data_IF_544783133372
#
_entry.id   IF_544783133372
#
_cell.length_a   1.000
_cell.length_b   1.000
_cell.length_c   1.000
_cell.angle_alpha   90.00
_cell.angle_beta   90.00
_cell.angle_gamma   90.00
#
_symmetry.space_group_name_H-M   'P 1'
#
loop_
_entity.id
_entity.type
_entity.pdbx_description
1 polymer ?
#
# COMPACT_ATOMS: atom_id res chain seq x y z
N UNK A 1 -0.23 21.72 19.89
CA UNK A 1 -0.89 21.58 18.36
C UNK A 1 -1.11 20.16 18.77
N UNK A 2 0.30 19.04 18.46
CA UNK A 2 -0.04 17.68 18.24
C UNK A 2 -0.39 16.26 18.76
N UNK A 3 -0.93 16.74 20.34
CA UNK A 3 -1.61 16.33 21.20
C UNK A 3 -3.70 16.67 20.96
N UNK A 4 -3.93 17.75 20.55
CA UNK A 4 -5.13 18.07 19.90
C UNK A 4 -5.35 17.42 18.68
N UNK A 5 -4.46 17.47 17.61
CA UNK A 5 -4.84 16.58 16.82
C UNK A 5 -4.94 14.97 17.12
N UNK A 6 -4.12 14.77 17.97
CA UNK A 6 -4.16 13.08 18.16
C UNK A 6 -6.01 12.67 19.09
N UNK A 7 -6.10 13.73 19.71
CA UNK A 7 -7.12 13.69 21.22
C UNK A 7 -8.47 13.91 19.23
N UNK A 8 -8.17 14.57 18.56
CA UNK A 8 -9.32 14.81 17.67
C UNK A 8 -9.40 13.44 16.55
N UNK A 9 -8.50 12.74 16.06
CA UNK A 9 -8.01 11.67 15.11
C UNK A 9 -7.06 10.91 16.03
N UNK A 10 -7.56 10.21 16.62
CA UNK A 10 -6.44 9.00 17.16
C UNK A 10 -5.93 8.29 15.74
N UNK A 11 -6.82 8.32 15.08
CA UNK A 11 -6.55 6.87 14.06
C UNK A 11 -5.96 7.81 12.62
N UNK A 12 -5.35 7.83 11.95
CA UNK A 12 -5.30 8.42 10.86
C UNK A 12 -5.02 7.17 9.80
N UNK A 13 -5.33 7.28 8.36
CA UNK A 13 -5.50 6.61 6.97
C UNK A 13 -4.79 7.16 6.41
N UNK A 14 -3.70 6.73 5.45
CA UNK A 14 -3.13 7.55 4.67
C UNK A 14 -2.93 6.60 3.11
N UNK A 15 -3.89 7.06 2.34
CA UNK A 15 -4.42 6.05 1.02
C UNK A 15 -2.87 6.57 -0.25
N UNK A 16 -2.81 5.98 -0.76
CA UNK A 16 -1.72 5.97 -1.89
C UNK A 16 -0.59 6.58 -1.63
N UNK A 17 -0.10 6.18 -0.36
CA UNK A 17 1.07 6.29 0.79
C UNK A 17 2.70 6.27 -0.67
N UNK A 18 2.80 5.06 -1.47
CA UNK A 18 3.96 5.40 -2.59
C UNK A 18 4.21 7.01 -3.58
N UNK A 19 2.91 7.67 -3.47
CA UNK A 19 3.25 8.97 -3.75
C UNK A 19 3.14 9.63 -2.95
N UNK A 20 3.98 9.43 -1.57
CA UNK A 20 4.29 10.21 -0.41
C UNK A 20 5.83 10.75 -0.89
N UNK A 21 5.96 12.02 -0.06
CA UNK A 21 7.26 12.36 0.10
C UNK A 21 7.66 12.55 1.49
N UNK A 22 8.96 12.75 1.79
CA UNK A 22 9.57 12.51 2.91
C UNK A 22 9.15 13.56 3.88
N UNK A 23 8.84 14.97 3.51
CA UNK A 23 8.61 15.75 4.47
C UNK A 23 6.57 15.52 4.87
N UNK A 24 6.26 14.68 3.99
CA UNK A 24 4.54 14.33 4.22
C UNK A 24 4.84 12.99 5.70
N UNK A 25 5.87 12.29 4.64
CA UNK A 25 6.02 11.29 6.05
C UNK A 25 6.28 11.67 7.85
N UNK A 26 7.69 12.83 7.40
CA UNK A 26 7.88 13.19 8.74
C UNK A 26 6.90 13.90 9.65
N UNK A 27 5.55 14.45 8.91
CA UNK A 27 4.14 15.13 9.91
C UNK A 27 3.90 13.53 10.20
N UNK A 28 3.32 12.87 9.55
CA UNK A 28 2.82 11.81 10.01
C UNK A 28 3.39 11.18 11.13
N UNK A 29 4.60 10.37 11.10
CA UNK A 29 5.63 10.13 11.95
C UNK A 29 5.69 11.10 12.89
N UNK A 30 5.91 12.00 13.17
CA UNK A 30 5.74 12.95 14.53
C UNK A 30 3.72 13.03 14.77
N UNK A 31 3.45 12.92 14.31
CA UNK A 31 1.93 13.30 15.26
C UNK A 31 1.68 11.49 15.65
N UNK A 32 2.06 10.48 15.28
CA UNK A 32 1.36 9.23 15.26
C UNK A 32 2.41 8.25 15.96
N UNK A 33 3.68 8.36 15.36
CA UNK A 33 4.76 7.37 15.80
C UNK A 33 4.83 7.26 17.45
N UNK A 34 5.17 6.11 17.63
CA UNK A 34 5.26 5.19 18.92
C UNK A 34 4.15 5.73 20.04
N UNK A 35 2.86 6.46 19.47
CA UNK A 35 2.32 6.81 20.39
C UNK A 35 1.50 5.81 20.01
N UNK A 36 1.10 4.58 21.34
CA UNK A 36 0.05 3.10 22.19
C UNK A 36 -0.88 3.50 21.87
N UNK A 37 -1.78 4.90 22.23
CA UNK A 37 -2.96 5.13 22.33
C UNK A 37 -3.56 5.88 20.37
N UNK A 38 -2.38 5.90 19.80
CA UNK A 38 -2.85 6.54 18.49
C UNK A 38 -1.83 5.34 17.45
N UNK A 39 -3.22 5.22 16.13
CA UNK A 39 -3.05 4.39 14.85
C UNK A 39 -2.80 5.38 13.75
N UNK A 40 -1.65 4.52 12.96
CA UNK A 40 -1.43 5.35 11.79
C UNK A 40 -1.53 3.90 10.78
N UNK A 41 -2.46 3.92 9.96
CA UNK A 41 -2.40 3.03 8.85
C UNK A 41 -1.95 3.62 6.93
N UNK A 42 -1.27 3.08 6.99
CA UNK A 42 -0.30 3.24 5.27
C UNK A 42 -0.77 2.61 4.28
N UNK A 43 -1.49 2.84 3.63
CA UNK A 43 -2.26 2.04 2.47
C UNK A 43 -1.49 2.41 1.17
N UNK A 44 -0.88 1.51 0.53
CA UNK A 44 -0.68 1.49 -1.14
C UNK A 44 -0.16 0.43 -1.25
N UNK A 45 0.19 0.75 -3.05
CA UNK A 45 1.15 0.07 -3.68
C UNK A 45 2.62 0.54 -4.42
N UNK A 46 3.81 -0.18 -3.39
CA UNK A 46 4.91 0.46 -4.24
C UNK A 46 5.18 0.41 -6.00
N UNK A 47 4.50 -0.46 -6.59
CA UNK A 47 4.51 -1.15 -7.63
C UNK A 47 4.05 0.10 -8.78
N UNK A 48 2.93 0.71 -7.75
CA UNK A 48 2.41 2.09 -8.46
C UNK A 48 3.02 3.49 -8.45
N UNK A 49 4.42 3.39 -8.04
CA UNK A 49 4.99 4.81 -7.74
C UNK A 49 5.53 5.45 -9.21
N UNK A 50 4.80 5.94 -9.65
CA UNK A 50 5.08 6.31 -11.07
C UNK A 50 5.11 8.15 -11.14
N UNK A 51 5.06 9.01 -9.93
CA UNK A 51 5.03 10.01 -9.84
C UNK A 51 6.41 10.83 -8.98
N UNK A 52 7.53 10.27 -9.61
CA UNK A 52 8.70 10.69 -8.90
C UNK A 52 8.67 11.84 -10.13
N UNK A 53 8.60 12.33 -10.80
CA UNK A 53 8.53 14.06 -11.48
C UNK A 53 7.90 15.02 -10.81
N UNK A 54 6.93 15.05 -9.65
CA UNK A 54 6.02 15.67 -8.75
C UNK A 54 7.12 15.62 -7.08
N UNK A 55 7.65 15.22 -6.71
CA UNK A 55 8.70 14.59 -5.72
C UNK A 55 8.06 13.78 -5.02
N UNK A 56 7.58 12.44 -5.48
CA UNK A 56 7.18 11.17 -4.91
C UNK A 56 8.09 11.01 -4.57
N UNK A 57 8.63 10.01 -3.52
CA UNK A 57 9.82 9.46 -3.54
C UNK A 57 9.54 7.87 -2.87
N UNK A 58 10.06 7.01 -3.65
CA UNK A 58 9.93 5.34 -3.53
C UNK A 58 10.21 5.47 -2.14
N UNK A 59 12.05 5.79 -1.97
CA UNK A 59 12.51 5.36 -0.34
C UNK A 59 11.83 5.64 0.43
N UNK A 60 10.85 6.63 0.36
CA UNK A 60 10.14 7.07 1.72
C UNK A 60 9.33 6.07 2.15
N UNK A 61 8.73 5.38 0.66
CA UNK A 61 8.16 4.53 1.49
C UNK A 61 8.62 2.75 1.44
N UNK A 62 9.99 2.90 1.14
CA UNK A 62 10.64 1.86 1.48
C UNK A 62 11.48 1.99 2.88
N UNK A 63 11.68 3.37 3.35
CA UNK A 63 12.34 3.70 4.35
C UNK A 63 11.24 3.44 5.91
N UNK A 64 9.87 3.59 5.09
CA UNK A 64 8.65 3.66 6.19
C UNK A 64 8.03 2.22 6.59
N UNK A 65 8.04 1.22 5.72
CA UNK A 65 8.29 -0.31 5.54
C UNK A 65 8.74 -0.79 6.03
N UNK A 66 9.96 -0.04 6.31
CA UNK A 66 11.40 -0.69 7.61
C UNK A 66 11.24 -0.40 8.65
N UNK A 67 10.39 0.51 9.21
CA UNK A 67 10.36 1.35 10.78
C UNK A 67 8.98 0.19 11.36
N UNK A 68 8.40 0.15 10.42
CA UNK A 68 6.92 -0.55 10.64
C UNK A 68 6.85 -2.39 10.88
N UNK A 69 6.84 -3.29 11.84
CA UNK A 69 6.68 -4.35 11.28
C UNK A 69 5.30 -5.02 11.26
N UNK A 70 4.24 -4.55 11.37
CA UNK A 70 2.95 -4.92 10.95
C UNK A 70 2.64 -4.86 9.18
N UNK A 71 3.12 -5.75 8.26
CA UNK A 71 2.88 -5.94 6.89
C UNK A 71 1.67 -6.41 6.07
N UNK A 72 0.84 -5.57 5.74
CA UNK A 72 -0.40 -6.75 5.35
C UNK A 72 -0.24 -6.56 3.87
N UNK A 73 -0.80 -7.29 3.24
CA UNK A 73 -1.24 -7.54 1.77
C UNK A 73 -2.49 -8.50 0.98
N UNK A 74 -2.77 -7.31 0.24
CA UNK A 74 -4.24 -7.94 -0.21
C UNK A 74 -3.97 -8.67 -1.63
N UNK A 75 -4.30 -9.81 -1.23
CA UNK A 75 -4.19 -11.18 -2.04
C UNK A 75 -5.37 -11.62 -3.15
N UNK A 76 -6.22 -10.96 -3.51
CA UNK A 76 -7.58 -11.09 -4.13
C UNK A 76 -7.46 -9.42 -4.79
N UNK A 77 -7.85 -9.89 -6.03
CA UNK A 77 -7.77 -8.77 -7.04
C UNK A 77 -9.80 -8.87 -7.47
N UNK A 78 -10.51 -8.05 -6.78
CA UNK A 78 -11.72 -7.79 -7.04
C UNK A 78 -12.21 -7.41 -8.14
N UNK A 79 -11.32 -6.68 -9.31
CA UNK A 79 -11.75 -5.31 -10.25
C UNK A 79 -11.94 -6.22 -11.76
N UNK A 80 -10.65 -6.93 -11.81
CA UNK A 80 -10.37 -7.15 -13.02
C UNK A 80 -10.98 -8.89 -13.39
N UNK A 81 -10.91 -9.32 -14.72
CA UNK A 81 -11.21 -10.45 -15.28
C UNK A 81 -10.27 -11.91 -15.22
N UNK A 82 -11.05 -12.72 -14.57
CA UNK A 82 -9.67 -14.09 -14.86
C UNK A 82 -8.73 -14.43 -15.58
N UNK A 83 -8.77 -13.74 -16.65
CA UNK A 83 -7.47 -13.80 -17.72
C UNK A 83 -6.75 -12.59 -18.07
N UNK A 84 -7.52 -11.68 -17.59
CA UNK A 84 -6.36 -10.05 -17.23
C UNK A 84 -5.45 -10.72 -15.99
N UNK A 85 -6.11 -11.09 -14.70
CA UNK A 85 -5.19 -11.16 -13.66
C UNK A 85 -4.30 -12.00 -13.92
N UNK A 86 -4.59 -13.57 -14.34
CA UNK A 86 -3.35 -14.22 -15.01
C UNK A 86 -2.14 -14.11 -15.88
N UNK A 87 -2.79 -13.00 -16.58
CA UNK A 87 -1.72 -12.36 -17.60
C UNK A 87 -0.52 -11.50 -17.25
N UNK A 88 -1.13 -10.58 -16.25
CA UNK A 88 -0.56 -9.75 -15.19
C UNK A 88 0.42 -11.05 -14.16
N UNK A 89 -0.06 -11.98 -13.81
CA UNK A 89 0.32 -12.03 -13.01
C UNK A 89 1.31 -13.12 -14.01
N UNK A 90 1.55 -14.00 -15.15
CA UNK A 90 2.37 -14.45 -15.57
C UNK A 90 3.91 -13.11 -16.10
N UNK A 91 3.27 -12.05 -16.61
CA UNK A 91 3.78 -11.11 -17.11
C UNK A 91 5.15 -10.85 -15.90
N UNK A 92 4.84 -10.35 -14.91
CA UNK A 92 5.64 -9.76 -14.00
C UNK A 92 6.18 -11.22 -13.18
N UNK A 93 5.75 -12.03 -13.19
CA UNK A 93 6.41 -13.89 -12.82
C UNK A 93 7.98 -14.02 -13.70
N UNK A 94 8.34 -13.60 -15.05
CA UNK A 94 9.00 -13.61 -15.84
C UNK A 94 10.52 -13.36 -15.29
N UNK A 95 10.48 -12.61 -14.55
CA UNK A 95 11.93 -11.75 -13.76
C UNK A 95 11.75 -11.95 -12.44
N UNK A 96 12.90 -12.02 -11.96
CA UNK A 96 13.50 -12.11 -10.58
C UNK A 96 12.55 -10.66 -9.74
N UNK A 97 13.07 -9.47 -10.52
CA UNK A 97 12.86 -8.31 -9.58
C UNK A 97 12.14 -7.32 -10.77
N UNK A 98 10.76 -7.28 -11.06
CA UNK A 98 10.08 -7.05 -11.84
C UNK A 98 9.88 -5.21 -11.60
N UNK A 99 9.93 -4.83 -10.32
CA UNK A 99 10.22 -3.23 -9.82
C UNK A 99 11.64 -2.75 -9.24
N UNK A 100 12.49 -2.95 -10.38
CA UNK A 100 14.11 -2.56 -9.89
C UNK A 100 14.29 -2.81 -8.38
N UNK A 101 13.75 -3.18 -7.51
CA UNK A 101 14.03 -3.06 -5.80
C UNK A 101 13.75 -4.41 -5.30
N UNK A 102 14.46 -4.97 -4.85
CA UNK A 102 13.99 -5.85 -3.72
C UNK A 102 12.85 -6.02 -3.16
N UNK A 103 12.92 -4.75 -2.95
CA UNK A 103 12.18 -4.48 -1.35
C UNK A 103 10.50 -4.12 -2.23
N UNK A 104 10.56 -3.97 -2.98
CA UNK A 104 9.33 -4.29 -4.10
C UNK A 104 8.90 -5.41 -4.52
N UNK A 105 8.57 -6.63 -4.20
CA UNK A 105 8.35 -7.62 -4.78
C UNK A 105 7.22 -7.99 -5.13
N UNK A 106 6.90 -8.39 -6.70
CA UNK A 106 5.49 -8.67 -7.18
C UNK A 106 4.85 -10.58 -6.63
N UNK A 107 3.89 -10.13 -6.18
CA UNK A 107 3.07 -11.22 -5.08
C UNK A 107 1.85 -11.82 -6.27
N UNK A 108 1.86 -12.84 -6.73
CA UNK A 108 0.64 -12.91 -7.46
C UNK A 108 -0.20 -12.89 -6.44
N UNK A 109 -1.32 -12.52 -7.33
CA UNK A 109 -2.61 -12.22 -6.46
C UNK A 109 -3.98 -13.13 -6.91
N UNK A 110 -4.67 -13.58 -6.42
CA UNK A 110 -5.67 -14.49 -6.80
C UNK A 110 -7.07 -13.61 -7.86
N UNK A 111 -7.43 -13.70 -9.02
CA UNK A 111 -9.13 -13.20 -9.19
C UNK A 111 -9.78 -13.71 -8.12
N UNK A 112 -11.27 -12.83 -8.21
CA UNK A 112 -11.95 -13.53 -6.99
C UNK A 112 -13.09 -13.98 -7.55
N UNK A 113 -13.69 -14.68 -7.57
CA UNK A 113 -14.43 -15.77 -7.64
C UNK A 113 -16.37 -14.79 -7.60
N UNK A 114 -16.76 -15.37 -9.21
CA UNK A 114 -18.05 -14.65 -9.55
C UNK A 114 -18.59 -15.25 -7.94
N UNK A 115 -18.81 -14.25 -7.07
CA UNK A 115 -20.73 -14.83 -6.49
C UNK A 115 -21.76 -15.24 -6.90
N UNK A 116 -21.83 -17.17 -7.18
CA UNK A 116 -23.28 -17.31 -7.79
C UNK A 116 -24.63 -17.09 -6.67
N UNK A 117 -25.00 -15.78 -6.79
CA UNK A 117 -25.70 -15.88 -6.07
C UNK A 117 -26.79 -15.11 -6.74
N UNK A 118 -27.26 -15.56 -8.27
CA UNK A 118 -28.20 -15.23 -8.82
C UNK A 118 -29.21 -16.46 -8.44
N UNK A 119 -30.28 -16.86 -7.27
CA UNK A 119 -31.10 -17.22 -7.05
C UNK A 119 -32.04 -16.23 -6.98
N UNK A 120 -32.21 -15.04 -7.68
CA UNK A 120 -33.74 -14.28 -7.62
C UNK A 120 -35.22 -15.20 -7.43
N UNK A 121 -35.44 -15.94 -6.36
CA UNK A 121 -36.84 -15.86 -6.22
C UNK A 121 -37.70 -15.49 -6.51
#
# INVERSE_FOLDING_TARGET
MAQSIRTRYPVAMIDEFQDTDPQQYRIFHTLYGGQEECGLLLIGDPKQAIYAFRGADIFTYIRARSEVSAHYTLDTNWRSSFPMVQSVNRLFSLVDVPFLFKQIPFINVAPAQKISNYHLK
#
